data_IF_072890271597
#
_entry.id   IF_072890271597
#
_cell.length_a   1.000
_cell.length_b   1.000
_cell.length_c   1.000
_cell.angle_alpha   90.00
_cell.angle_beta   90.00
_cell.angle_gamma   90.00
#
_symmetry.space_group_name_H-M   'P 1'
#
loop_
_entity.id
_entity.type
_entity.pdbx_description
1 polymer ?
#
# COMPACT_ATOMS: atom_id res chain seq x y z
N UNK A 1 -3.83 14.00 -5.17
CA UNK A 1 -4.98 13.03 -5.20
C UNK A 1 -4.03 11.65 -4.04
N UNK A 2 -3.12 11.60 -3.90
CA UNK A 2 -1.91 11.20 -3.14
C UNK A 2 -2.40 11.83 -1.55
N UNK A 3 -2.52 13.68 -1.74
CA UNK A 3 -2.99 14.09 -0.09
C UNK A 3 -3.93 13.64 0.53
N UNK A 4 -5.05 13.61 -0.96
CA UNK A 4 -6.82 13.10 -0.16
C UNK A 4 -6.50 11.69 0.42
N UNK A 5 -6.30 10.91 -0.66
CA UNK A 5 -5.78 9.59 0.07
C UNK A 5 -5.12 9.15 1.30
N UNK A 6 -4.15 9.82 1.39
CA UNK A 6 -2.99 9.79 2.60
C UNK A 6 -4.40 10.56 3.75
N UNK A 7 -4.94 11.57 3.86
CA UNK A 7 -5.73 12.12 4.79
C UNK A 7 -6.82 11.42 5.43
N UNK A 8 -7.38 10.50 4.33
CA UNK A 8 -8.49 9.65 4.15
C UNK A 8 -7.96 8.09 4.91
N UNK A 9 -6.87 8.03 4.28
CA UNK A 9 -5.82 6.29 5.02
C UNK A 9 -5.81 7.01 6.12
N UNK A 10 -5.39 7.69 6.90
CA UNK A 10 -5.28 8.34 8.47
C UNK A 10 -6.49 8.29 9.14
N UNK A 11 -7.60 8.56 8.90
CA UNK A 11 -8.64 9.18 9.26
C UNK A 11 -9.47 7.64 9.30
N UNK A 12 -9.55 6.57 8.24
CA UNK A 12 -9.93 5.22 8.24
C UNK A 12 -9.28 4.26 9.30
N UNK A 13 -7.79 4.24 9.51
CA UNK A 13 -6.95 3.94 9.99
C UNK A 13 -5.76 4.71 10.64
N UNK A 14 -6.14 4.91 11.43
CA UNK A 14 -5.68 5.84 12.66
C UNK A 14 -4.41 4.94 13.43
N UNK A 15 -4.59 4.04 13.46
CA UNK A 15 -3.31 2.88 13.89
C UNK A 15 -2.94 2.19 12.53
N UNK A 16 -2.79 2.88 11.41
CA UNK A 16 -1.84 2.27 10.27
C UNK A 16 -0.86 3.38 10.36
N UNK A 17 0.27 2.25 10.89
CA UNK A 17 1.70 3.22 10.34
C UNK A 17 2.72 2.49 9.64
N UNK A 18 2.76 3.61 8.57
CA UNK A 18 3.73 3.52 7.26
C UNK A 18 5.03 2.29 7.35
N UNK A 19 5.36 2.63 8.70
CA UNK A 19 7.19 2.17 8.72
C UNK A 19 6.61 0.65 9.41
N UNK A 20 5.57 0.44 10.15
CA UNK A 20 5.47 -0.88 10.70
C UNK A 20 5.37 -1.98 9.48
N UNK A 21 5.26 -2.82 9.77
CA UNK A 21 5.14 -4.49 9.15
C UNK A 21 4.21 -4.86 8.79
N UNK A 22 3.10 -4.58 8.10
CA UNK A 22 1.93 -5.22 7.18
C UNK A 22 1.55 -6.71 7.78
N UNK A 23 0.77 -6.97 8.78
CA UNK A 23 0.19 -7.96 9.18
C UNK A 23 -1.11 -8.58 7.81
N UNK A 24 -0.23 -9.37 7.57
CA UNK A 24 -1.26 -10.29 6.17
C UNK A 24 -2.70 -10.35 6.93
N UNK A 25 -2.58 -11.57 8.21
CA UNK A 25 -3.54 -11.70 8.55
C UNK A 25 -4.45 -11.41 8.68
N UNK A 26 -4.00 -9.56 9.55
CA UNK A 26 -5.05 -8.35 9.53
C UNK A 26 -5.83 -8.13 8.51
N UNK A 27 -5.20 -8.01 7.28
CA UNK A 27 -5.69 -7.59 6.24
C UNK A 27 -6.29 -8.58 5.53
N UNK A 28 -5.87 -9.42 6.05
CA UNK A 28 -7.09 -11.27 5.31
C UNK A 28 -7.92 -11.68 6.00
N UNK A 29 -8.59 -10.55 7.52
CA UNK A 29 -9.27 -10.74 8.47
C UNK A 29 -10.61 -9.87 8.03
N UNK A 30 -11.61 -10.77 8.42
CA UNK A 30 -12.81 -9.89 8.10
C UNK A 30 -13.23 -8.34 8.29
N UNK A 31 -12.55 -8.11 9.26
CA UNK A 31 -12.75 -7.06 9.55
C UNK A 31 -11.88 -5.94 8.70
N UNK A 32 -10.60 -6.30 8.40
CA UNK A 32 -9.53 -5.64 7.53
C UNK A 32 -10.24 -5.46 5.84
N UNK A 33 -10.75 -6.92 5.39
CA UNK A 33 -11.41 -6.33 4.21
C UNK A 33 -12.35 -5.57 4.25
N UNK A 34 -13.47 -5.82 5.12
CA UNK A 34 -14.82 -4.51 5.17
C UNK A 34 -14.17 -3.23 5.30
N UNK A 35 -13.06 -2.75 6.00
CA UNK A 35 -12.74 -1.45 6.32
C UNK A 35 -11.77 -0.76 5.20
N UNK A 36 -11.33 -1.96 4.11
CA UNK A 36 -10.47 -1.42 3.11
C UNK A 36 -11.23 -1.48 1.75
N UNK A 37 -12.52 -2.48 1.72
CA UNK A 37 -13.91 -2.24 0.64
C UNK A 37 -14.34 -0.98 0.88
N UNK A 38 -14.73 -0.38 2.42
CA UNK A 38 -15.56 1.04 2.66
C UNK A 38 -14.38 2.41 2.19
N UNK A 39 -13.19 2.21 2.06
CA UNK A 39 -11.76 3.14 1.56
C UNK A 39 -11.97 2.79 0.08
N UNK A 40 -12.07 1.80 -0.49
CA UNK A 40 -12.29 1.76 -1.89
C UNK A 40 -12.93 2.10 -2.55
N UNK A 41 -14.04 2.16 -2.28
CA UNK A 41 -15.64 2.90 -2.65
C UNK A 41 -15.53 3.71 -2.74
N UNK A 42 -14.73 4.95 -1.87
CA UNK A 42 -14.73 6.18 -2.31
C UNK A 42 -13.92 6.56 -3.17
N UNK A 43 -12.92 5.69 -3.62
CA UNK A 43 -12.02 5.83 -5.20
C UNK A 43 -12.35 5.12 -6.48
N UNK A 44 -13.28 4.28 -6.58
CA UNK A 44 -14.12 3.41 -6.96
C UNK A 44 -13.93 3.95 -8.46
N UNK A 45 -14.94 5.03 -8.35
CA UNK A 45 -15.25 6.41 -9.74
C UNK A 45 -13.86 7.28 -10.18
N UNK A 46 -13.07 7.13 -9.34
CA UNK A 46 -11.56 7.89 -9.22
C UNK A 46 -10.22 7.18 -9.80
N UNK A 47 -10.23 6.05 -10.19
CA UNK A 47 -9.34 5.01 -10.56
C UNK A 47 -9.89 4.25 -11.90
N UNK A 48 -9.36 4.59 -12.92
CA UNK A 48 -10.18 3.76 -13.88
C UNK A 48 -9.32 2.06 -14.30
N UNK A 49 -8.32 2.42 -13.72
CA UNK A 49 -7.72 0.68 -13.66
C UNK A 49 -7.48 -0.42 -12.46
N UNK A 50 -8.41 -0.25 -12.07
CA UNK A 50 -8.93 -0.73 -10.42
C UNK A 50 -8.08 -2.59 -10.27
N UNK A 51 -8.53 -2.92 -11.53
CA UNK A 51 -7.85 -4.42 -11.19
C UNK A 51 -6.29 -4.98 -11.45
N UNK A 52 -5.55 -3.83 -11.76
CA UNK A 52 -3.97 -4.23 -11.73
C UNK A 52 -3.70 -4.52 -10.42
N UNK A 53 -3.25 -5.70 -10.98
CA UNK A 53 -2.33 -6.71 -9.50
C UNK A 53 -1.22 -5.97 -9.03
N UNK A 54 -0.75 -5.81 -8.06
CA UNK A 54 0.09 -4.94 -7.84
C UNK A 54 0.90 -5.58 -6.22
N UNK A 55 2.29 -5.75 -6.56
CA UNK A 55 3.18 -6.46 -5.43
C UNK A 55 3.17 -5.18 -4.50
N UNK A 56 3.28 -5.51 -3.44
CA UNK A 56 3.34 -4.95 -2.03
C UNK A 56 4.68 -5.10 -1.20
N UNK A 57 5.35 -4.57 -0.34
CA UNK A 57 6.30 -5.02 0.54
C UNK A 57 5.40 -4.88 1.55
N UNK A 58 6.05 -6.14 2.73
CA UNK A 58 5.39 -6.08 3.81
C UNK A 58 5.78 -5.44 5.04
N UNK A 59 7.25 -4.49 4.60
CA UNK A 59 7.83 -3.24 5.42
C UNK A 59 8.32 -2.06 4.28
N UNK A 60 9.06 -1.17 4.32
CA UNK A 60 9.38 -0.36 4.09
C UNK A 60 10.73 -0.51 3.73
N UNK A 61 11.06 -1.16 5.28
CA UNK A 61 12.91 -1.55 5.54
C UNK A 61 13.32 -2.75 4.76
N UNK A 62 12.17 -3.61 4.17
CA UNK A 62 12.55 -4.73 3.24
C UNK A 62 13.03 -4.70 1.81
N UNK A 63 13.43 -6.04 1.26
CA UNK A 63 13.58 -5.86 -0.41
C UNK A 63 12.36 -6.78 -0.52
N UNK A 64 11.98 -7.08 -1.93
CA UNK A 64 10.86 -7.97 -2.50
C UNK A 64 11.43 -9.23 -2.68
N UNK A 65 11.15 -9.67 -1.48
CA UNK A 65 11.52 -11.42 -1.18
C UNK A 65 9.92 -12.16 -1.09
N UNK A 66 10.05 -13.59 -1.10
CA UNK A 66 8.61 -14.27 -0.77
C UNK A 66 8.00 -13.74 0.17
N UNK A 67 9.09 -14.11 1.62
CA UNK A 67 8.65 -13.94 2.84
C UNK A 67 7.87 -12.63 3.05
N UNK A 68 8.49 -11.25 2.52
CA UNK A 68 8.36 -9.61 2.64
C UNK A 68 7.37 -9.26 1.44
N UNK A 69 6.90 -10.01 0.45
CA UNK A 69 5.99 -9.45 -0.77
C UNK A 69 4.77 -9.96 -0.67
N UNK A 70 3.63 -8.81 -0.06
CA UNK A 70 2.51 -9.55 -0.32
C UNK A 70 1.85 -9.02 -1.75
N UNK A 71 1.12 -10.07 -2.30
CA UNK A 71 0.30 -9.94 -3.78
C UNK A 71 -1.19 -8.86 -3.19
N UNK A 72 -0.71 -7.60 -3.70
CA UNK A 72 -2.80 -6.94 -3.70
C UNK A 72 -3.55 -7.95 -3.67
N UNK A 73 -3.40 -8.14 -4.93
CA UNK A 73 -4.35 -9.19 -5.01
C UNK A 73 -5.31 -10.61 -4.19
N UNK A 74 -4.52 -10.94 -3.34
CA UNK A 74 -4.79 -11.96 -2.46
C UNK A 74 -5.25 -11.87 -1.39
N UNK A 75 -5.21 -10.78 -1.30
CA UNK A 75 -5.81 -9.99 0.38
C UNK A 75 -8.04 -9.20 -0.08
N UNK A 76 -7.95 -8.63 -1.40
CA UNK A 76 -8.71 -7.83 -1.76
C UNK A 76 -9.45 -8.17 -3.09
N UNK A 77 -10.15 -8.85 -3.71
CA UNK A 77 -10.89 -8.87 -4.91
C UNK A 77 -12.32 -7.77 -4.87
N UNK A 78 -12.11 -6.42 -4.88
CA UNK A 78 -11.67 -6.28 -6.40
C UNK A 78 -10.95 -4.93 -6.44
N UNK A 79 -9.84 -4.64 -5.89
CA UNK A 79 -8.84 -3.53 -5.97
C UNK A 79 -7.86 -3.02 -5.54
N UNK A 80 -7.17 -4.21 -5.70
CA UNK A 80 -5.23 -4.12 -5.93
C UNK A 80 -4.51 -2.56 -5.47
N UNK A 81 -4.80 -2.01 -6.18
CA UNK A 81 -4.29 -0.76 -6.83
C UNK A 81 -4.79 0.32 -5.85
N UNK A 82 -5.39 0.25 -5.33
CA UNK A 82 -5.86 1.36 -4.38
C UNK A 82 -5.28 1.21 -3.18
N UNK A 83 -5.34 -0.35 -2.72
CA UNK A 83 -4.68 0.01 -1.14
C UNK A 83 -2.86 -0.14 -1.44
N UNK A 84 -2.45 -0.17 -2.64
CA UNK A 84 -0.88 -0.17 -2.97
C UNK A 84 -0.87 1.30 -2.99
N UNK A 85 -1.89 2.31 -3.35
CA UNK A 85 -1.21 3.40 -3.71
C UNK A 85 -1.41 4.20 -2.39
N UNK A 86 -2.29 3.85 -1.16
CA UNK A 86 -2.64 4.68 -0.08
C UNK A 86 -1.31 3.97 0.42
N UNK A 87 -1.05 3.24 0.82
CA UNK A 87 0.52 2.56 1.64
C UNK A 87 1.69 3.41 0.90
N UNK A 88 1.33 2.93 -0.22
CA UNK A 88 3.15 3.74 -1.23
C UNK A 88 3.24 5.10 -0.81
N UNK A 89 2.03 6.32 -1.17
CA UNK A 89 1.74 7.69 -0.64
C UNK A 89 2.24 7.96 0.84
N UNK A 90 1.63 7.36 1.68
CA UNK A 90 2.17 6.92 3.22
C UNK A 90 3.68 7.23 3.69
N UNK A 91 4.07 5.79 3.04
CA UNK A 91 6.01 5.64 3.10
C UNK A 91 6.46 6.74 2.46
N UNK A 92 5.71 7.28 1.14
CA UNK A 92 6.98 8.31 0.24
C UNK A 92 6.81 9.14 1.67
N UNK A 93 5.63 9.83 2.24
CA UNK A 93 5.73 11.13 2.97
C UNK A 93 6.03 11.05 4.26
N UNK A 94 6.54 9.54 4.43
CA UNK A 94 7.11 9.43 6.55
C UNK A 94 8.65 9.78 5.41
N UNK A 95 9.11 9.56 4.62
CA UNK A 95 10.78 9.34 3.94
C UNK A 95 11.21 8.19 4.36
N UNK A 96 10.18 7.03 4.10
CA UNK A 96 11.11 5.44 4.52
C UNK A 96 11.13 4.94 3.30
N UNK A 97 11.13 5.84 1.81
CA UNK A 97 11.07 5.49 0.38
C UNK A 97 12.59 5.76 0.27
N UNK A 98 13.92 6.34 0.72
CA UNK A 98 14.42 7.23 0.80
C UNK A 98 15.98 6.19 0.03
N UNK A 99 15.83 4.94 0.73
CA UNK A 99 17.34 3.98 0.31
C UNK A 99 16.85 3.55 -0.66
N UNK A 100 15.58 3.36 -1.07
CA UNK A 100 15.20 2.75 -2.37
C UNK A 100 15.47 3.85 -3.64
N UNK A 101 15.24 4.89 -2.70
CA UNK A 101 15.37 6.10 -4.23
C UNK A 101 17.33 6.17 -4.66
N UNK A 102 17.84 5.71 -3.55
CA UNK A 102 19.48 6.17 -3.41
C UNK A 102 20.09 4.92 -4.34
N UNK A 103 19.17 3.74 -3.68
CA UNK A 103 19.91 2.32 -4.61
C UNK A 103 19.18 2.31 -6.13
N UNK A 104 18.36 2.66 -6.50
CA UNK A 104 18.09 2.78 -7.97
C UNK A 104 18.71 4.06 -8.75
N UNK A 105 18.65 5.31 -7.96
CA UNK A 105 19.73 6.65 -8.89
C UNK A 105 21.13 5.43 -9.09
N UNK A 106 21.70 4.59 -7.90
CA UNK A 106 22.86 3.97 -8.32
C UNK A 106 22.70 2.79 -9.27
N UNK A 107 21.62 2.07 -9.19
CA UNK A 107 21.79 1.41 -10.97
C UNK A 107 21.21 1.62 -11.98
N UNK A 108 20.90 2.96 -12.14
CA UNK A 108 20.31 3.42 -12.98
C UNK A 108 21.71 4.38 -13.52
N UNK A 109 22.62 4.49 -13.38
CA UNK A 109 24.29 5.48 -13.54
C UNK A 109 24.98 4.06 -14.25
N UNK A 110 24.44 3.07 -14.34
CA UNK A 110 25.50 1.86 -14.50
C UNK A 110 25.33 1.35 -15.63
#
# INVERSE_FOLDING_TARGET
>A
MDDEIYEHLKAEFPEFDPAATINEEEMKSKSGKERWRKFMMAYEKKVDDYNFGTMLRISPDVEYEQDTTIFGIAITPPFPRMQFYAIEIARNKAGLNDWIYEKAQKEGKK
#
